data_IF_790487992285
#
_entry.id   IF_790487992285
#
_cell.length_a   1.000
_cell.length_b   1.000
_cell.length_c   1.000
_cell.angle_alpha   90.00
_cell.angle_beta   90.00
_cell.angle_gamma   90.00
#
_symmetry.space_group_name_H-M   'P 1'
#
loop_
_entity.id
_entity.type
_entity.pdbx_description
1 polymer ?
#
# COMPACT_ATOMS: atom_id res chain seq x y z
N UNK A 1 -79.70 -33.38 -56.06
CA UNK A 1 -79.31 -32.95 -54.48
C UNK A 1 -77.83 -32.70 -53.92
N UNK A 2 -77.88 -31.47 -53.96
CA UNK A 2 -76.13 -31.06 -53.67
C UNK A 2 -76.20 -31.53 -52.23
N UNK A 3 -75.02 -31.97 -51.45
CA UNK A 3 -74.76 -31.62 -50.16
C UNK A 3 -73.57 -31.71 -50.00
N UNK A 4 -72.91 -30.27 -49.88
CA UNK A 4 -71.53 -29.55 -49.72
C UNK A 4 -71.01 -30.34 -48.84
N UNK A 5 -69.51 -31.07 -48.84
CA UNK A 5 -68.99 -31.80 -48.04
C UNK A 5 -68.06 -30.30 -47.16
N UNK A 6 -68.62 -29.28 -45.96
CA UNK A 6 -67.67 -28.44 -45.49
C UNK A 6 -66.71 -29.57 -44.99
N UNK A 7 -65.61 -29.17 -46.26
CA UNK A 7 -63.93 -29.50 -45.34
C UNK A 7 -63.07 -28.41 -44.07
N UNK A 8 -63.46 -28.41 -42.47
CA UNK A 8 -63.26 -27.05 -42.15
C UNK A 8 -62.02 -26.83 -42.10
N UNK A 9 -61.10 -26.00 -42.49
CA UNK A 9 -59.74 -25.79 -42.63
C UNK A 9 -58.94 -26.10 -41.35
N UNK A 10 -57.84 -26.72 -40.89
CA UNK A 10 -57.26 -27.29 -39.93
C UNK A 10 -56.57 -25.98 -39.72
N UNK A 11 -57.02 -25.04 -39.11
CA UNK A 11 -56.18 -24.06 -39.11
C UNK A 11 -55.36 -24.28 -36.97
N UNK A 12 -54.34 -25.13 -37.71
CA UNK A 12 -53.24 -25.24 -36.24
C UNK A 12 -53.14 -23.74 -35.73
N UNK A 13 -53.72 -23.94 -34.49
CA UNK A 13 -53.88 -22.41 -33.90
C UNK A 13 -52.55 -22.40 -32.99
N UNK A 14 -51.89 -20.99 -33.78
CA UNK A 14 -50.64 -21.07 -32.69
C UNK A 14 -50.58 -21.14 -31.36
N UNK A 15 -51.44 -21.03 -30.48
CA UNK A 15 -51.51 -21.16 -29.29
C UNK A 15 -51.05 -23.20 -29.50
N UNK A 16 -51.52 -23.90 -30.25
CA UNK A 16 -51.16 -25.68 -30.42
C UNK A 16 -49.26 -25.09 -30.14
N UNK A 17 -49.07 -25.01 -31.53
CA UNK A 17 -47.59 -24.75 -31.74
C UNK A 17 -46.51 -24.39 -30.26
N UNK A 18 -47.41 -23.26 -29.75
CA UNK A 18 -46.24 -22.67 -28.62
C UNK A 18 -46.40 -23.68 -28.09
N UNK A 19 -47.28 -24.24 -27.06
CA UNK A 19 -47.58 -25.50 -25.82
C UNK A 19 -47.32 -26.86 -26.30
N UNK A 20 -46.36 -27.06 -27.96
CA UNK A 20 -45.66 -28.10 -27.93
C UNK A 20 -44.55 -28.16 -27.15
N UNK A 21 -44.51 -29.62 -26.50
CA UNK A 21 -43.44 -30.04 -25.97
C UNK A 21 -42.14 -29.72 -26.24
N UNK A 22 -41.81 -29.91 -27.94
CA UNK A 22 -40.53 -29.30 -28.59
C UNK A 22 -40.33 -28.02 -28.69
N UNK A 23 -41.28 -27.23 -28.45
CA UNK A 23 -41.17 -25.52 -28.99
C UNK A 23 -40.59 -25.30 -27.04
N UNK A 24 -41.43 -25.74 -25.99
CA UNK A 24 -40.79 -25.93 -25.00
C UNK A 24 -39.66 -25.91 -24.46
N UNK A 25 -39.24 -27.29 -24.87
CA UNK A 25 -37.92 -27.94 -24.65
C UNK A 25 -37.13 -27.35 -26.03
N UNK A 26 -37.43 -26.28 -26.79
CA UNK A 26 -36.01 -25.41 -27.51
C UNK A 26 -36.52 -24.39 -26.77
N UNK A 27 -36.56 -23.57 -25.99
CA UNK A 27 -37.14 -22.36 -25.44
C UNK A 27 -36.22 -22.85 -23.70
N UNK A 28 -36.06 -23.80 -23.15
CA UNK A 28 -35.46 -24.32 -21.98
C UNK A 28 -34.33 -24.44 -22.39
N UNK A 29 -33.49 -24.94 -23.80
CA UNK A 29 -32.45 -25.28 -24.00
C UNK A 29 -31.37 -23.95 -24.44
N UNK A 30 -32.80 -22.85 -25.13
CA UNK A 30 -32.23 -21.56 -25.53
C UNK A 30 -32.32 -20.74 -24.47
N UNK A 31 -33.05 -20.82 -22.95
CA UNK A 31 -32.67 -20.03 -21.84
C UNK A 31 -31.65 -20.57 -20.95
N UNK A 32 -31.22 -21.70 -21.27
CA UNK A 32 -30.04 -22.74 -20.31
C UNK A 32 -28.83 -22.07 -21.30
N UNK A 33 -28.49 -21.80 -22.37
CA UNK A 33 -27.34 -21.37 -22.99
C UNK A 33 -27.66 -19.94 -22.99
N UNK A 34 -28.35 -18.86 -22.82
CA UNK A 34 -28.63 -17.70 -22.88
C UNK A 34 -28.10 -17.50 -21.41
N UNK A 35 -28.28 -18.11 -20.27
CA UNK A 35 -28.41 -17.94 -18.87
C UNK A 35 -26.55 -17.86 -18.58
N UNK A 36 -25.72 -19.19 -19.22
CA UNK A 36 -24.49 -19.73 -19.33
C UNK A 36 -23.83 -18.74 -19.68
N UNK A 37 -24.27 -18.38 -20.92
CA UNK A 37 -23.50 -16.91 -21.55
C UNK A 37 -23.66 -15.58 -20.66
N UNK A 38 -24.78 -15.63 -20.12
CA UNK A 38 -24.58 -13.97 -19.21
C UNK A 38 -23.61 -14.59 -17.72
N UNK A 39 -23.66 -15.70 -17.32
CA UNK A 39 -23.17 -15.86 -16.24
C UNK A 39 -21.30 -15.32 -16.19
N UNK A 40 -21.14 -16.64 -18.03
CA UNK A 40 -19.83 -16.52 -18.24
C UNK A 40 -18.87 -15.04 -18.21
N UNK A 41 -20.08 -14.27 -19.40
CA UNK A 41 -19.74 -12.82 -19.47
C UNK A 41 -19.48 -11.78 -18.18
N UNK A 42 -20.27 -11.66 -16.99
CA UNK A 42 -20.14 -10.94 -15.93
C UNK A 42 -19.15 -11.26 -15.35
N UNK A 43 -18.95 -12.80 -14.74
CA UNK A 43 -17.94 -13.12 -14.32
C UNK A 43 -16.41 -12.84 -14.70
N UNK A 44 -16.62 -12.74 -16.27
CA UNK A 44 -15.27 -12.09 -17.02
C UNK A 44 -14.90 -10.59 -16.73
N UNK A 45 -16.00 -10.09 -16.86
CA UNK A 45 -16.16 -8.76 -16.46
C UNK A 45 -16.24 -8.06 -15.03
N UNK A 46 -16.09 -9.19 -14.08
CA UNK A 46 -15.60 -9.08 -12.93
C UNK A 46 -14.21 -8.95 -12.43
N UNK A 47 -14.01 -10.19 -13.40
CA UNK A 47 -12.82 -10.50 -13.48
C UNK A 47 -11.49 -9.38 -13.75
N UNK A 48 -11.90 -9.20 -15.24
CA UNK A 48 -11.26 -7.79 -15.61
C UNK A 48 -11.36 -6.32 -14.52
N UNK A 49 -12.10 -6.14 -13.99
CA UNK A 49 -12.67 -4.68 -13.13
C UNK A 49 -11.99 -5.54 -11.78
N UNK A 50 -11.61 -6.59 -11.23
CA UNK A 50 -10.55 -6.74 -10.06
C UNK A 50 -9.34 -7.10 -10.68
N UNK A 51 -8.95 -7.30 -11.95
CA UNK A 51 -7.18 -7.24 -12.04
C UNK A 51 -6.87 -5.70 -12.59
N UNK A 52 -8.01 -5.06 -13.08
CA UNK A 52 -7.31 -3.56 -13.31
C UNK A 52 -7.61 -2.47 -12.37
N UNK A 53 -8.61 -2.95 -11.12
CA UNK A 53 -8.28 -2.02 -9.79
C UNK A 53 -6.90 -2.59 -9.14
N UNK A 54 -6.81 -3.97 -8.90
CA UNK A 54 -5.03 -4.27 -8.38
C UNK A 54 -4.02 -3.92 -9.04
N UNK A 55 -4.14 -3.15 -10.25
CA UNK A 55 -3.12 -3.15 -11.40
C UNK A 55 -3.21 -1.49 -10.83
N UNK A 56 -4.23 -1.05 -11.09
CA UNK A 56 -3.90 0.74 -10.31
C UNK A 56 -3.26 0.65 -9.36
N UNK A 57 -3.95 0.12 -8.34
CA UNK A 57 -3.15 0.10 -7.14
C UNK A 57 -1.42 0.01 -7.16
N UNK A 58 -1.52 -1.56 -7.49
CA UNK A 58 -0.09 -1.56 -7.69
C UNK A 58 1.08 -0.51 -8.14
N UNK A 59 0.56 0.13 -9.61
CA UNK A 59 0.97 0.94 -10.10
C UNK A 59 1.57 2.35 -9.57
N UNK A 60 0.27 2.92 -8.25
CA UNK A 60 0.08 4.19 -7.84
C UNK A 60 1.32 3.69 -6.27
N UNK A 61 0.82 2.89 -6.06
CA UNK A 61 2.08 2.05 -4.81
C UNK A 61 3.66 1.79 -5.32
N UNK A 62 3.88 1.55 -6.46
CA UNK A 62 5.44 1.53 -7.48
C UNK A 62 5.76 2.81 -7.45
N UNK A 63 5.14 3.76 -7.90
CA UNK A 63 5.66 5.17 -7.51
C UNK A 63 5.74 5.63 -6.55
N UNK A 64 4.34 5.68 -5.46
CA UNK A 64 5.06 6.43 -4.33
C UNK A 64 6.36 5.36 -3.65
N UNK A 65 6.45 4.35 -3.69
CA UNK A 65 7.57 3.54 -3.08
C UNK A 65 8.83 3.89 -3.73
N UNK A 66 9.08 4.20 -5.13
CA UNK A 66 10.31 5.13 -6.00
C UNK A 66 10.71 6.50 -5.16
N UNK A 67 9.69 7.29 -5.36
CA UNK A 67 9.46 8.41 -4.58
C UNK A 67 9.92 8.64 -3.34
N UNK A 68 9.56 7.91 -2.19
CA UNK A 68 9.66 7.74 -0.83
C UNK A 68 11.07 6.99 -0.82
N UNK A 69 11.72 6.12 -1.68
CA UNK A 69 13.17 5.74 -1.23
C UNK A 69 14.12 6.91 -1.83
N UNK A 70 13.86 7.54 -3.09
CA UNK A 70 14.14 8.98 -3.51
C UNK A 70 14.84 9.92 -2.92
N UNK A 71 13.66 10.17 -1.73
CA UNK A 71 13.79 11.36 -0.85
C UNK A 71 14.89 10.55 -0.02
N UNK A 72 14.56 9.62 0.64
CA UNK A 72 15.71 9.07 1.81
C UNK A 72 16.52 8.80 0.94
N UNK A 73 17.40 8.37 -0.18
CA UNK A 73 18.44 8.71 -0.83
C UNK A 73 19.18 9.85 -0.73
N UNK A 74 18.00 11.39 -0.93
CA UNK A 74 18.67 12.53 -1.47
C UNK A 74 19.05 12.95 0.11
N UNK A 75 17.91 13.02 1.23
CA UNK A 75 18.39 13.25 2.56
C UNK A 75 18.55 12.33 3.79
N UNK A 76 17.80 11.20 3.70
CA UNK A 76 18.47 10.38 4.52
C UNK A 76 19.90 9.52 5.16
N UNK A 77 20.54 10.21 4.08
CA UNK A 77 21.74 9.63 4.34
C UNK A 77 22.71 10.59 3.86
N UNK A 78 23.73 11.43 4.55
CA UNK A 78 24.55 12.63 4.26
C UNK A 78 26.39 12.10 4.85
N UNK A 79 26.87 11.88 3.80
CA UNK A 79 27.77 10.79 4.03
C UNK A 79 28.40 9.78 4.34
N UNK A 80 28.81 9.73 5.33
CA UNK A 80 28.59 8.20 6.09
C UNK A 80 27.89 7.88 7.76
N UNK A 81 26.95 9.32 7.24
CA UNK A 81 26.16 9.62 8.88
C UNK A 81 24.49 9.52 8.38
N UNK A 82 23.36 9.15 9.28
CA UNK A 82 22.35 8.77 9.17
C UNK A 82 21.69 10.55 9.27
N UNK A 83 20.76 11.08 8.43
CA UNK A 83 20.28 12.39 8.76
C UNK A 83 18.76 11.97 9.54
N UNK A 84 18.80 12.17 11.03
CA UNK A 84 17.90 12.29 12.06
C UNK A 84 16.56 12.80 11.64
N UNK A 85 16.58 14.25 11.01
CA UNK A 85 15.39 15.07 10.84
C UNK A 85 15.11 14.38 9.65
N UNK A 86 15.26 14.28 8.15
CA UNK A 86 14.54 14.07 7.48
C UNK A 86 14.12 12.65 7.59
N UNK A 87 14.89 12.07 8.25
CA UNK A 87 14.45 10.07 8.27
C UNK A 87 13.54 10.21 9.16
N UNK A 88 13.39 11.13 10.85
CA UNK A 88 12.12 11.15 11.60
C UNK A 88 10.92 11.26 11.09
N UNK A 89 11.09 12.35 9.81
CA UNK A 89 9.82 12.49 9.21
C UNK A 89 9.40 12.25 8.11
N UNK A 90 10.11 11.58 7.50
CA UNK A 90 9.92 10.60 6.69
C UNK A 90 9.01 9.65 6.53
N UNK A 91 7.98 9.70 5.20
CA UNK A 91 6.75 8.88 4.89
C UNK A 91 7.56 7.24 4.91
N UNK A 92 6.93 6.32 5.42
CA UNK A 92 7.44 4.89 5.82
C UNK A 92 6.95 4.72 4.06
N UNK A 93 8.46 4.04 3.77
CA UNK A 93 8.22 3.82 2.20
C UNK A 93 6.88 2.67 1.41
N UNK A 94 5.86 2.05 2.72
CA UNK A 94 4.52 2.06 2.25
C UNK A 94 3.99 0.94 3.46
N UNK A 95 2.80 1.38 3.62
CA UNK A 95 2.30 0.60 5.04
C UNK A 95 2.06 -0.75 4.70
N UNK A 96 1.17 -1.09 3.86
CA UNK A 96 0.80 -2.93 3.03
C UNK A 96 1.29 -3.28 2.16
N UNK A 97 2.23 -4.20 1.88
CA UNK A 97 2.28 -4.93 0.52
C UNK A 97 1.30 -5.23 -0.38
N UNK A 98 1.05 -4.65 -1.09
CA UNK A 98 -0.16 -4.70 -1.93
C UNK A 98 0.19 -5.54 -3.20
N UNK A 99 1.49 -5.54 -3.19
CA UNK A 99 2.25 -6.97 -4.08
C UNK A 99 1.73 -7.90 -3.85
N UNK A 100 2.20 -8.64 -2.37
CA UNK A 100 1.75 -9.71 -1.87
C UNK A 100 0.29 -10.35 -1.50
N UNK A 101 -0.86 -9.03 -1.38
CA UNK A 101 -2.23 -8.96 -1.41
C UNK A 101 -2.41 -9.27 -2.86
N UNK A 102 -2.00 -8.71 -4.26
CA UNK A 102 -2.78 -9.03 -5.36
C UNK A 102 -1.58 -10.03 -6.45
N UNK A 103 -0.48 -10.47 -5.89
CA UNK A 103 0.68 -11.38 -6.85
C UNK A 103 -0.21 -12.38 -7.41
N UNK A 104 -1.07 -12.80 -6.48
CA UNK A 104 -1.74 -14.69 -6.85
C UNK A 104 -2.53 -14.12 -8.54
N UNK A 105 -3.38 -12.90 -8.96
CA UNK A 105 -4.08 -12.49 -9.98
C UNK A 105 -2.89 -12.19 -10.57
N UNK A 106 -1.84 -12.07 -10.99
CA UNK A 106 -0.47 -12.32 -11.96
C UNK A 106 -0.09 -13.31 -11.94
N UNK A 107 0.21 -14.14 -11.44
CA UNK A 107 0.66 -15.38 -11.18
C UNK A 107 1.13 -16.14 -12.70
N UNK A 108 -0.32 -16.22 -13.20
CA UNK A 108 -0.11 -17.13 -14.59
C UNK A 108 -0.43 -15.98 -15.64
N UNK A 109 -0.37 -14.53 -15.43
CA UNK A 109 -1.19 -13.42 -16.58
C UNK A 109 0.26 -12.82 -16.67
N UNK A 110 1.34 -12.64 -16.04
CA UNK A 110 2.69 -12.16 -16.09
C UNK A 110 3.82 -13.05 -16.71
N UNK A 111 4.72 -13.00 -17.17
CA UNK A 111 6.14 -13.86 -17.89
C UNK A 111 6.56 -13.89 -16.65
N UNK A 112 7.21 -15.00 -16.43
CA UNK A 112 8.25 -15.05 -15.24
C UNK A 112 9.47 -14.28 -15.01
N UNK A 113 10.28 -13.86 -15.57
CA UNK A 113 10.86 -12.41 -15.98
C UNK A 113 10.54 -11.57 -14.97
N UNK A 114 9.26 -10.80 -15.36
CA UNK A 114 8.42 -9.34 -14.98
C UNK A 114 7.97 -9.68 -13.69
N UNK A 115 7.57 -10.80 -13.79
CA UNK A 115 6.74 -11.38 -12.23
C UNK A 115 8.15 -11.72 -11.01
N UNK A 116 9.16 -11.75 -11.20
CA UNK A 116 10.41 -12.13 -10.33
C UNK A 116 11.04 -10.42 -10.19
N UNK A 117 11.00 -9.45 -11.44
CA UNK A 117 11.20 -8.43 -11.31
C UNK A 117 10.34 -7.80 -10.17
N UNK A 118 8.93 -7.72 -10.16
CA UNK A 118 8.45 -7.00 -9.08
C UNK A 118 8.32 -7.66 -7.70
N UNK A 119 8.66 -9.05 -7.91
CA UNK A 119 8.57 -9.75 -6.52
C UNK A 119 10.69 -8.82 -5.87
N UNK A 120 11.53 -9.15 -6.89
CA UNK A 120 12.62 -8.36 -6.45
C UNK A 120 12.24 -6.88 -5.87
N UNK A 121 11.46 -5.79 -6.84
CA UNK A 121 11.90 -4.59 -6.49
C UNK A 121 10.91 -4.47 -4.45
N UNK A 122 9.91 -5.43 -4.24
CA UNK A 122 9.06 -5.36 -3.22
C UNK A 122 9.93 -5.66 -1.89
N UNK A 123 10.50 -6.95 -2.55
CA UNK A 123 11.64 -6.99 -1.67
C UNK A 123 12.49 -6.39 -1.30
N UNK A 124 13.10 -5.63 -1.98
CA UNK A 124 14.28 -4.43 -1.76
C UNK A 124 13.44 -3.49 -0.87
N UNK A 125 12.17 -2.77 -1.52
CA UNK A 125 11.20 -2.16 -0.96
C UNK A 125 11.21 -2.43 0.65
N UNK A 126 10.49 -3.33 1.01
CA UNK A 126 11.06 -3.86 2.15
C UNK A 126 11.81 -4.14 3.33
N UNK A 127 13.10 -4.44 2.35
CA UNK A 127 13.95 -4.27 3.40
C UNK A 127 14.69 -3.21 4.04
N UNK A 128 14.16 -2.03 2.95
CA UNK A 128 14.26 -1.16 3.00
C UNK A 128 13.58 -0.12 4.24
N UNK A 129 12.18 -0.25 4.27
CA UNK A 129 11.60 -0.11 5.18
C UNK A 129 11.18 -0.49 6.44
N UNK A 130 12.05 -1.66 6.76
CA UNK A 130 12.52 -2.51 7.71
C UNK A 130 13.63 -1.80 8.42
N UNK A 131 14.48 -1.60 7.93
CA UNK A 131 15.55 -0.62 8.38
C UNK A 131 15.19 0.54 8.84
N UNK A 132 14.14 1.22 7.68
CA UNK A 132 14.24 3.10 7.88
C UNK A 132 13.50 3.14 9.43
N UNK A 133 12.18 1.94 9.49
CA UNK A 133 11.44 2.07 10.95
C UNK A 133 12.25 1.93 12.02
N UNK A 134 12.95 0.63 12.20
CA UNK A 134 14.08 0.37 13.22
C UNK A 134 14.83 1.94 13.40
N UNK A 135 15.61 2.41 12.40
CA UNK A 135 15.79 3.81 12.69
C UNK A 135 14.86 4.92 13.65
N UNK A 136 14.08 4.62 12.78
CA UNK A 136 13.14 5.90 13.43
C UNK A 136 12.93 5.90 14.68
N UNK A 137 12.27 4.68 15.11
CA UNK A 137 12.04 3.96 16.62
C UNK A 137 13.16 4.26 17.52
N UNK A 138 14.39 4.45 16.82
CA UNK A 138 16.03 4.27 17.45
C UNK A 138 15.89 5.98 17.84
N UNK A 139 15.44 6.80 16.69
CA UNK A 139 15.35 8.35 17.10
C UNK A 139 14.14 8.75 18.39
N UNK A 140 13.32 7.89 17.95
CA UNK A 140 12.04 8.05 19.15
C UNK A 140 12.33 7.87 20.32
N UNK A 141 13.06 6.73 20.60
CA UNK A 141 13.48 6.32 21.63
C UNK A 141 14.79 6.94 22.91
N UNK A 142 15.35 8.11 21.60
CA UNK A 142 16.54 8.65 22.15
C UNK A 142 15.90 9.98 22.55
N UNK A 143 14.73 10.39 21.71
CA UNK A 143 14.04 11.42 22.16
C UNK A 143 13.28 11.36 23.18
N UNK A 144 12.37 10.35 23.68
CA UNK A 144 11.94 10.07 24.79
C UNK A 144 12.78 10.12 25.98
N UNK A 145 14.25 8.70 25.76
CA UNK A 145 14.98 9.17 26.73
C UNK A 145 15.20 10.83 27.35
N UNK A 146 16.15 11.38 26.70
CA UNK A 146 15.96 12.86 26.74
C UNK A 146 15.31 13.68 27.43
N UNK A 147 14.25 13.70 26.80
CA UNK A 147 13.20 14.02 27.65
C UNK A 147 12.41 13.50 28.94
N UNK A 148 12.54 12.26 29.12
CA UNK A 148 13.00 11.93 30.73
C UNK A 148 13.84 12.23 31.48
N UNK A 149 15.35 12.27 30.67
CA UNK A 149 16.71 12.74 32.09
C UNK A 149 16.35 14.50 32.24
N UNK A 150 15.30 15.41 31.34
CA UNK A 150 14.48 16.61 31.53
C UNK A 150 13.76 16.82 32.82
N UNK A 151 12.54 15.90 32.61
CA UNK A 151 11.64 15.61 33.30
C UNK A 151 12.10 15.26 35.02
N UNK A 152 12.68 14.25 34.78
CA UNK A 152 13.58 13.79 36.13
C UNK A 152 13.95 14.98 37.35
N UNK A 153 14.67 15.65 36.34
CA UNK A 153 15.88 16.77 36.91
C UNK A 153 14.98 17.64 37.71
N UNK A 154 14.11 18.07 36.62
CA UNK A 154 13.01 19.30 37.04
C UNK A 154 12.16 18.89 37.99
N UNK A 155 11.67 17.83 37.88
CA UNK A 155 10.33 17.13 39.06
C UNK A 155 11.04 17.01 40.43
N UNK A 156 12.69 16.62 40.29
CA UNK A 156 13.29 16.82 42.11
C UNK A 156 13.99 17.35 42.14
N UNK A 157 14.09 18.82 41.68
CA UNK A 157 14.44 20.17 41.82
C UNK A 157 12.92 20.51 42.68
N UNK A 158 12.26 20.73 42.08
CA UNK A 158 10.37 21.59 42.53
C UNK A 158 10.17 20.45 43.71
N UNK A 159 10.72 19.18 43.58
CA UNK A 159 10.56 18.22 45.41
C UNK A 159 11.37 19.00 45.99
N UNK A 160 12.85 19.30 45.65
CA UNK A 160 13.76 19.43 46.97
C UNK A 160 13.41 21.34 47.20
N UNK A 161 12.68 21.80 46.93
CA UNK A 161 12.21 23.40 46.92
C UNK A 161 11.32 23.20 47.89
N UNK A 162 10.21 21.98 48.11
CA UNK A 162 9.26 21.89 48.38
C UNK A 162 9.69 21.56 50.00
N UNK A 163 10.34 20.63 49.73
CA UNK A 163 11.02 19.67 50.95
C UNK A 163 12.14 21.16 51.84
N UNK A 164 12.69 21.39 51.68
CA UNK A 164 13.23 22.70 52.37
C UNK A 164 12.67 23.93 52.31
N UNK A 165 11.19 23.79 52.05
CA UNK A 165 10.52 25.44 52.21
C UNK A 165 11.40 26.64 51.65
N UNK A 166 11.79 26.26 50.40
CA UNK A 166 12.25 27.93 49.68
C UNK A 166 11.36 28.61 49.41
N UNK A 167 11.38 29.81 50.25
CA UNK A 167 10.26 30.69 50.05
C UNK A 167 10.07 31.00 48.65
N UNK A 168 11.53 31.17 47.83
CA UNK A 168 11.60 32.56 46.97
C UNK A 168 11.51 31.46 44.78
N UNK A 169 9.70 31.24 44.43
CA UNK A 169 9.19 30.37 43.86
C UNK A 169 9.56 31.54 42.85
N UNK A 170 9.66 32.50 42.29
CA UNK A 170 10.29 33.54 41.44
C UNK A 170 11.95 33.20 40.73
N UNK A 171 12.70 32.82 41.87
CA UNK A 171 14.20 32.46 41.43
C UNK A 171 14.18 30.84 41.12
N UNK A 172 13.21 29.70 41.43
CA UNK A 172 13.61 29.04 40.92
C UNK A 172 12.50 28.39 39.35
N UNK A 173 11.32 29.39 39.52
CA UNK A 173 10.64 29.44 38.03
C UNK A 173 11.91 29.67 36.72
N UNK A 174 12.93 30.76 37.49
CA UNK A 174 14.14 31.68 36.34
C UNK A 174 14.75 30.50 35.98
N UNK A 175 15.06 29.62 37.37
CA UNK A 175 15.90 28.72 36.66
C UNK A 175 15.72 27.89 36.08
N UNK A 176 14.31 26.85 36.09
CA UNK A 176 13.50 26.26 35.00
C UNK A 176 13.62 26.50 33.85
N UNK A 177 13.57 27.80 33.53
CA UNK A 177 12.67 28.33 32.17
C UNK A 177 14.68 28.38 31.50
N UNK A 178 15.39 28.97 32.29
CA UNK A 178 16.80 28.94 31.83
C UNK A 178 17.07 27.78 31.35
N UNK A 179 17.07 26.80 32.53
CA UNK A 179 17.36 25.55 32.05
C UNK A 179 16.61 24.50 30.65
N UNK A 180 15.26 25.10 30.42
CA UNK A 180 14.82 24.95 29.19
C UNK A 180 15.42 25.33 28.31
N UNK A 181 15.55 26.84 27.97
CA UNK A 181 16.59 27.27 27.22
C UNK A 181 17.74 26.63 26.99
N UNK A 182 18.28 26.16 27.33
CA UNK A 182 19.55 25.15 27.38
C UNK A 182 19.38 23.91 26.50
N UNK A 183 18.36 23.06 27.31
CA UNK A 183 18.30 22.46 26.59
C UNK A 183 17.49 22.10 25.61
N UNK A 184 16.70 23.16 24.95
CA UNK A 184 16.28 23.43 23.45
C UNK A 184 17.21 24.07 22.82
N UNK A 185 18.26 24.59 23.19
CA UNK A 185 18.94 24.94 22.14
C UNK A 185 19.93 23.82 21.36
N UNK A 186 20.20 22.91 22.89
CA UNK A 186 21.56 21.64 22.48
C UNK A 186 20.90 20.59 21.53
N UNK A 187 21.22 20.26 20.37
CA UNK A 187 21.24 19.11 19.73
C UNK A 187 22.08 18.23 20.19
N UNK A 188 21.89 17.39 20.77
CA UNK A 188 22.53 15.90 21.56
C UNK A 188 22.07 15.18 20.14
N UNK A 189 22.70 14.50 19.52
CA UNK A 189 23.05 13.61 18.22
C UNK A 189 21.72 12.25 19.18
N UNK A 190 21.48 11.56 18.46
CA UNK A 190 21.18 9.68 18.30
C UNK A 190 22.28 9.49 18.48
N UNK A 191 22.55 8.67 19.78
CA UNK A 191 23.54 7.19 19.23
C UNK A 191 22.66 6.42 18.41
N UNK A 192 23.61 6.37 16.82
CA UNK A 192 23.06 5.26 16.03
C UNK A 192 24.43 3.91 15.86
N UNK A 193 24.23 3.13 16.03
CA UNK A 193 25.49 1.99 15.67
C UNK A 193 25.37 1.68 14.48
N UNK A 194 26.66 1.69 14.10
CA UNK A 194 27.25 1.42 11.96
C UNK A 194 26.28 0.95 11.63
N UNK A 195 25.86 -0.39 12.38
CA UNK A 195 24.79 -1.18 11.25
C UNK A 195 23.08 -0.78 10.37
N UNK A 196 22.77 0.65 11.49
CA UNK A 196 21.84 1.03 10.73
C UNK A 196 22.24 1.95 9.67
N UNK A 197 23.42 2.21 9.81
CA UNK A 197 23.86 2.99 8.65
C UNK A 197 24.16 2.38 7.28
N UNK A 198 24.75 0.97 7.68
CA UNK A 198 25.55 0.34 6.48
C UNK A 198 23.95 -0.52 5.90
N UNK A 199 23.07 -1.05 6.83
CA UNK A 199 21.98 -1.64 6.30
C UNK A 199 21.05 -0.65 5.82
N UNK A 200 20.88 0.91 5.78
CA UNK A 200 20.19 1.50 4.82
C UNK A 200 20.75 2.02 3.80
N UNK A 201 22.38 2.25 3.67
CA UNK A 201 22.90 2.41 2.74
C UNK A 201 22.94 1.43 1.43
N UNK A 202 23.28 0.25 2.05
CA UNK A 202 23.16 -1.34 1.40
C UNK A 202 21.62 -1.72 0.53
N UNK A 203 20.29 -1.08 1.47
CA UNK A 203 19.21 -1.35 0.67
C UNK A 203 19.05 -0.36 -0.27
N UNK A 204 19.54 1.05 -0.12
CA UNK A 204 19.23 2.53 -0.83
C UNK A 204 20.02 1.61 -1.77
N UNK A 205 21.37 1.52 -2.02
CA UNK A 205 22.11 1.25 -2.92
C UNK A 205 21.61 -0.14 -4.04
N UNK A 206 21.40 -1.09 -3.36
CA UNK A 206 20.17 -2.17 -3.82
C UNK A 206 19.39 -1.74 -4.85
N UNK A 207 18.88 -0.45 -4.67
CA UNK A 207 17.36 -0.24 -4.90
C UNK A 207 17.51 -0.43 -6.06
N UNK A 208 16.44 -0.34 -7.30
CA UNK A 208 16.19 -0.12 -8.78
C UNK A 208 14.50 0.33 -9.03
N UNK A 209 14.62 0.88 -9.99
CA UNK A 209 13.16 1.48 -10.40
C UNK A 209 12.76 0.64 -11.45
N UNK A 210 11.33 0.17 -11.29
CA UNK A 210 10.30 -0.12 -11.99
C UNK A 210 9.45 0.66 -12.97
N UNK A 211 9.64 2.20 -12.87
CA UNK A 211 9.51 3.06 -13.82
C UNK A 211 10.18 3.12 -14.39
N UNK A 212 9.80 3.32 -15.96
CA UNK A 212 10.54 3.49 -17.05
C UNK A 212 10.93 1.57 -17.55
N UNK A 213 11.09 0.82 -17.21
CA UNK A 213 10.88 -0.40 -17.43
C UNK A 213 10.07 -0.90 -17.93
N UNK A 214 10.47 -2.41 -19.05
CA UNK A 214 9.30 -3.01 -19.98
C UNK A 214 8.52 -4.01 -18.75
N UNK A 215 8.33 -3.84 -17.69
CA UNK A 215 8.13 -5.01 -16.68
C UNK A 215 6.72 -4.13 -16.45
N UNK A 216 7.06 -2.78 -15.97
CA UNK A 216 5.99 -2.22 -15.54
C UNK A 216 5.01 -1.58 -16.56
N UNK A 217 5.72 -1.57 -18.08
CA UNK A 217 4.83 -1.35 -19.08
C UNK A 217 3.43 -2.90 -19.45
N UNK A 218 4.25 -3.92 -19.25
CA UNK A 218 3.93 -4.96 -19.52
C UNK A 218 2.63 -5.65 -17.90
N UNK A 219 3.14 -5.07 -16.98
CA UNK A 219 2.16 -4.87 -15.71
C UNK A 219 0.02 -4.09 -15.96
N UNK A 220 1.00 -2.92 -16.74
CA UNK A 220 0.25 -1.71 -17.47
C UNK A 220 -0.99 -2.55 -18.42
N UNK A 221 -0.51 -3.09 -19.48
CA UNK A 221 -1.02 -4.07 -20.36
C UNK A 221 -1.99 -5.46 -19.43
N UNK A 222 -1.75 -5.69 -18.76
CA UNK A 222 -2.49 -6.83 -17.99
C UNK A 222 -3.51 -6.59 -17.03
N UNK A 223 -3.65 -4.56 -16.50
CA UNK A 223 -4.52 -4.54 -16.25
C UNK A 223 -5.79 -3.47 -17.16
N UNK A 224 -5.04 -4.11 -18.23
CA UNK A 224 -5.58 -2.82 -19.43
C UNK A 224 -5.84 -1.19 -19.19
N UNK A 225 -4.55 -0.84 -18.21
CA UNK A 225 -4.82 0.78 -18.37
C UNK A 225 -4.02 0.98 -19.69
N UNK A 226 -4.72 2.12 -20.00
CA UNK A 226 -4.11 2.89 -21.15
C UNK A 226 -2.60 3.54 -21.16
N UNK A 227 -2.13 3.97 -22.21
CA UNK A 227 -0.32 4.51 -22.02
C UNK A 227 -0.47 5.55 -21.26
N UNK A 228 -0.29 5.90 -20.55
CA UNK A 228 0.29 7.72 -20.23
C UNK A 228 1.26 8.01 -21.44
#
# INVERSE_FOLDING_TARGET
MNDTIYVEPFYASPSSFLNSTFFQTCVLIATLIGTLFLTWYLYNKKVKESVRAATTILILQIKNIERNIEYLKAHGITGTAINETPLHYSIPIFEENAWEKYKHLYATKLPSSDFSSIEKFYETALAIKTTQLFIKRKIEESLYAKANCYYNMEYNRVNMSIIFNEIDNARLFNDIDRIRSIYGAVHIQTYMPIEFYNGLSQGLNSYFRLSGTTTLGNLRKKGHLGKE
#
